data_IF_909969592303
#
_entry.id   IF_909969592303
#
_cell.length_a   1.000
_cell.length_b   1.000
_cell.length_c   1.000
_cell.angle_alpha   90.00
_cell.angle_beta   90.00
_cell.angle_gamma   90.00
#
_symmetry.space_group_name_H-M   'P 1'
#
loop_
_entity.id
_entity.type
_entity.pdbx_description
1 polymer ?
#
# COMPACT_ATOMS: atom_id res chain seq x y z
N UNK A 1 -20.43 111.38 71.41
CA UNK A 1 -20.99 111.47 70.24
C UNK A 1 -19.77 111.62 69.26
N UNK A 2 -19.03 110.89 68.75
CA UNK A 2 -19.54 110.39 67.32
C UNK A 2 -19.58 109.08 67.85
N UNK A 3 -20.24 108.46 66.72
CA UNK A 3 -20.80 107.03 66.73
C UNK A 3 -19.66 106.01 65.59
N UNK A 4 -19.36 104.75 66.12
CA UNK A 4 -18.50 103.88 66.13
C UNK A 4 -18.83 103.05 65.07
N UNK A 5 -18.73 102.97 63.63
CA UNK A 5 -19.08 102.31 62.50
C UNK A 5 -18.44 100.08 63.06
N UNK A 6 -19.43 99.81 63.53
CA UNK A 6 -19.27 98.32 63.40
C UNK A 6 -19.74 97.62 62.39
N UNK A 7 -18.41 97.30 61.32
CA UNK A 7 -18.50 96.97 60.46
C UNK A 7 -18.79 94.85 60.43
N UNK A 8 -20.00 94.84 60.74
CA UNK A 8 -20.55 93.64 60.54
C UNK A 8 -20.14 92.45 59.75
N UNK A 9 -19.07 91.80 59.93
CA UNK A 9 -19.24 90.60 59.11
C UNK A 9 -20.20 89.68 58.28
N UNK A 10 -19.87 90.28 57.30
CA UNK A 10 -21.17 89.31 56.33
C UNK A 10 -20.50 87.84 56.98
N UNK A 11 -21.47 87.22 57.16
CA UNK A 11 -20.77 85.83 57.35
C UNK A 11 -21.45 85.15 55.80
N UNK A 12 -20.03 84.60 55.69
CA UNK A 12 -20.06 83.96 54.22
C UNK A 12 -20.67 82.79 54.49
N UNK A 13 -22.36 82.57 55.04
CA UNK A 13 -23.05 81.59 54.74
C UNK A 13 -23.29 80.99 53.29
N UNK A 14 -22.33 80.18 52.31
CA UNK A 14 -22.46 79.24 51.48
C UNK A 14 -23.82 78.97 51.78
N UNK A 15 -25.22 79.32 51.75
CA UNK A 15 -26.78 78.66 51.53
C UNK A 15 -26.56 77.51 50.53
N UNK A 16 -25.88 76.49 50.75
CA UNK A 16 -25.69 75.57 50.06
C UNK A 16 -27.43 75.29 50.68
N UNK A 17 -28.34 75.04 49.91
CA UNK A 17 -29.72 74.82 50.52
C UNK A 17 -29.87 73.35 50.61
N UNK A 18 -30.43 72.79 51.68
CA UNK A 18 -30.03 71.26 52.16
C UNK A 18 -30.52 70.73 50.44
N UNK A 19 -31.80 70.85 49.41
CA UNK A 19 -32.30 70.77 48.16
C UNK A 19 -31.02 70.35 46.90
N UNK A 20 -29.91 71.50 47.47
CA UNK A 20 -28.85 71.74 46.37
C UNK A 20 -27.78 70.47 46.66
N UNK A 21 -27.79 70.18 47.66
CA UNK A 21 -26.80 68.88 48.35
C UNK A 21 -27.44 67.73 47.97
N UNK A 22 -29.11 67.19 48.36
CA UNK A 22 -29.87 66.29 47.78
C UNK A 22 -29.49 66.22 46.25
N UNK A 23 -29.69 67.35 45.93
CA UNK A 23 -29.54 66.85 44.08
C UNK A 23 -28.06 66.77 43.55
N UNK A 24 -27.14 67.04 44.47
CA UNK A 24 -25.58 66.70 43.63
C UNK A 24 -25.57 65.01 44.27
N UNK A 25 -26.11 64.69 45.48
CA UNK A 25 -25.60 62.91 46.11
C UNK A 25 -26.68 62.30 45.08
N UNK A 26 -27.83 62.72 44.52
CA UNK A 26 -28.59 61.93 44.09
C UNK A 26 -27.96 62.35 42.59
N UNK A 27 -27.30 63.19 41.69
CA UNK A 27 -26.82 63.25 40.25
C UNK A 27 -25.66 62.28 40.24
N UNK A 28 -24.85 62.11 41.60
CA UNK A 28 -23.45 61.11 41.67
C UNK A 28 -23.82 59.74 41.85
N UNK A 29 -25.14 59.73 42.45
CA UNK A 29 -25.40 58.25 42.52
C UNK A 29 -25.85 57.87 41.12
N UNK A 30 -26.41 58.59 40.35
CA UNK A 30 -27.29 57.77 38.92
C UNK A 30 -25.48 58.22 38.46
N UNK A 31 -24.43 58.95 38.53
CA UNK A 31 -23.38 58.59 37.69
C UNK A 31 -22.73 57.02 37.80
N UNK A 32 -22.90 56.91 39.41
CA UNK A 32 -21.84 55.58 39.92
C UNK A 32 -22.97 54.55 39.21
N UNK A 33 -24.60 54.59 39.19
CA UNK A 33 -25.00 53.80 38.84
C UNK A 33 -25.11 53.05 36.97
N UNK A 34 -24.88 54.77 36.21
CA UNK A 34 -24.28 54.67 35.07
C UNK A 34 -22.69 53.62 34.37
N UNK A 35 -22.19 53.82 35.00
CA UNK A 35 -20.94 53.47 35.63
C UNK A 35 -20.58 52.06 35.80
N UNK A 36 -21.51 51.52 36.40
CA UNK A 36 -21.44 49.91 37.26
C UNK A 36 -22.53 49.73 36.16
N UNK A 37 -23.29 50.04 35.09
CA UNK A 37 -23.92 49.51 34.13
C UNK A 37 -23.25 49.22 33.27
N UNK A 38 -22.49 50.24 32.88
CA UNK A 38 -21.44 50.09 31.73
C UNK A 38 -20.47 48.86 31.65
N UNK A 39 -20.02 48.39 33.32
CA UNK A 39 -18.86 47.60 33.74
C UNK A 39 -19.83 46.54 33.34
N UNK A 40 -20.53 46.08 34.23
CA UNK A 40 -21.80 45.14 33.93
C UNK A 40 -22.01 44.58 32.52
N UNK A 41 -21.78 45.54 31.41
CA UNK A 41 -22.44 45.19 29.94
C UNK A 41 -20.74 44.58 29.49
N UNK A 42 -20.00 45.55 29.73
CA UNK A 42 -18.93 44.85 29.20
C UNK A 42 -18.26 43.61 29.72
N UNK A 43 -18.43 43.13 31.08
CA UNK A 43 -18.51 41.65 31.48
C UNK A 43 -19.24 40.69 30.91
N UNK A 44 -20.67 41.29 30.94
CA UNK A 44 -21.22 40.24 29.86
C UNK A 44 -21.07 40.34 28.62
N UNK A 45 -20.08 41.22 27.58
CA UNK A 45 -19.54 41.04 26.48
C UNK A 45 -18.66 39.68 26.51
N UNK A 46 -18.24 40.00 27.87
CA UNK A 46 -16.67 38.98 27.85
C UNK A 46 -17.05 37.78 28.17
N UNK A 47 -18.19 37.78 28.56
CA UNK A 47 -18.66 36.14 28.76
C UNK A 47 -19.41 35.73 28.18
N UNK A 48 -20.28 36.18 27.10
CA UNK A 48 -20.80 35.93 25.70
C UNK A 48 -19.42 35.48 24.92
N UNK A 49 -18.37 35.97 24.82
CA UNK A 49 -17.39 35.49 24.31
C UNK A 49 -16.62 34.10 24.33
N UNK A 50 -16.26 34.18 26.12
CA UNK A 50 -15.65 32.97 26.59
C UNK A 50 -16.77 32.08 26.43
N UNK A 51 -18.08 32.00 26.40
CA UNK A 51 -19.42 31.08 26.22
C UNK A 51 -19.16 30.47 24.80
N UNK A 52 -19.17 30.97 23.71
CA UNK A 52 -19.03 31.01 22.30
C UNK A 52 -17.29 30.53 22.15
N UNK A 53 -16.40 30.88 22.98
CA UNK A 53 -14.85 29.87 22.72
C UNK A 53 -15.28 28.45 23.55
N UNK A 54 -15.66 28.31 24.38
CA UNK A 54 -16.38 27.28 25.27
C UNK A 54 -17.01 26.15 24.36
N UNK A 55 -18.08 26.70 23.92
CA UNK A 55 -19.31 26.10 22.63
C UNK A 55 -18.50 25.47 21.46
N UNK A 56 -17.58 25.82 21.12
CA UNK A 56 -16.90 25.73 20.33
C UNK A 56 -16.01 24.90 20.06
N UNK A 57 -14.87 24.64 21.32
CA UNK A 57 -14.04 23.67 22.02
C UNK A 57 -14.74 22.14 22.21
N UNK A 58 -16.36 22.50 22.50
CA UNK A 58 -16.75 21.61 23.13
C UNK A 58 -17.36 21.08 21.97
N UNK A 59 -17.80 21.39 20.70
CA UNK A 59 -18.20 20.96 19.47
C UNK A 59 -16.72 20.08 18.87
N UNK A 60 -15.40 20.67 18.66
CA UNK A 60 -14.43 19.94 18.66
C UNK A 60 -13.83 19.01 19.39
N UNK A 61 -13.80 18.70 20.27
CA UNK A 61 -13.87 17.74 21.55
C UNK A 61 -14.71 16.31 20.89
N UNK A 62 -15.91 17.04 20.79
CA UNK A 62 -17.31 15.55 20.35
C UNK A 62 -16.73 14.92 19.25
N UNK A 63 -16.17 15.87 18.40
CA UNK A 63 -15.93 14.98 16.85
C UNK A 63 -14.61 14.13 16.71
N UNK A 64 -13.79 14.36 17.98
CA UNK A 64 -12.57 13.81 18.01
C UNK A 64 -12.83 13.02 19.32
N UNK A 65 -14.08 12.40 20.04
CA UNK A 65 -14.33 12.06 20.83
C UNK A 65 -14.84 10.76 19.51
N UNK A 66 -16.15 11.40 19.14
CA UNK A 66 -16.55 10.35 18.12
C UNK A 66 -15.95 9.59 16.84
N UNK A 67 -14.78 10.05 16.55
CA UNK A 67 -14.02 9.44 15.68
C UNK A 67 -13.22 8.32 16.63
N UNK A 68 -12.87 8.99 17.11
CA UNK A 68 -12.10 8.00 18.52
C UNK A 68 -12.72 6.47 18.41
N UNK A 69 -13.95 6.87 18.85
CA UNK A 69 -15.10 5.62 19.24
C UNK A 69 -15.33 5.53 18.10
N UNK A 70 -15.57 5.38 16.76
CA UNK A 70 -16.08 4.89 15.30
C UNK A 70 -14.91 4.09 15.09
N UNK A 71 -13.38 4.44 15.04
CA UNK A 71 -12.35 4.09 15.18
C UNK A 71 -12.44 2.46 16.55
N UNK A 72 -12.61 2.79 17.16
CA UNK A 72 -12.68 1.69 18.11
C UNK A 72 -13.61 0.56 18.04
N UNK A 73 -14.55 0.48 17.42
CA UNK A 73 -15.91 0.01 17.20
C UNK A 73 -15.37 -0.55 15.81
N UNK A 74 -15.13 0.04 14.54
CA UNK A 74 -14.70 -0.69 13.95
C UNK A 74 -13.25 -1.83 14.09
N UNK A 75 -12.52 -1.57 14.90
CA UNK A 75 -11.29 -2.40 15.11
C UNK A 75 -11.74 -3.76 16.00
N UNK A 76 -13.54 -3.28 16.98
CA UNK A 76 -13.85 -4.52 17.58
C UNK A 76 -14.77 -5.18 16.39
N UNK A 77 -15.57 -4.83 15.80
CA UNK A 77 -16.14 -5.48 15.07
C UNK A 77 -15.18 -6.42 13.37
N UNK A 78 -14.25 -5.58 13.34
CA UNK A 78 -12.73 -6.58 12.92
C UNK A 78 -12.03 -8.12 13.02
N UNK A 79 -12.28 -7.40 14.49
CA UNK A 79 -11.55 -8.31 15.67
C UNK A 79 -12.46 -9.98 16.06
N UNK A 80 -13.96 -9.28 15.99
CA UNK A 80 -14.97 -10.06 16.06
C UNK A 80 -15.01 -11.42 14.85
N UNK A 81 -15.10 -10.10 13.82
CA UNK A 81 -14.98 -11.27 12.32
C UNK A 81 -13.73 -12.08 12.19
N UNK A 82 -12.69 -11.97 12.71
CA UNK A 82 -11.41 -12.49 12.65
C UNK A 82 -11.42 -14.00 13.58
N UNK A 83 -11.89 -13.55 14.80
CA UNK A 83 -12.49 -14.75 15.82
C UNK A 83 -13.21 -15.33 15.19
N UNK A 84 -14.42 -15.30 14.42
CA UNK A 84 -15.15 -15.82 13.62
C UNK A 84 -14.82 -16.86 12.30
N UNK A 85 -13.55 -16.24 11.72
CA UNK A 85 -13.38 -17.07 10.29
C UNK A 85 -12.08 -17.97 11.51
N UNK A 86 -11.31 -17.87 12.26
CA UNK A 86 -10.62 -18.53 13.45
C UNK A 86 -11.62 -19.53 13.80
N UNK A 87 -12.60 -19.47 13.93
CA UNK A 87 -13.51 -20.25 15.10
C UNK A 87 -13.48 -21.71 14.07
N UNK A 88 -14.47 -20.99 12.81
CA UNK A 88 -15.07 -21.79 11.72
C UNK A 88 -14.30 -22.28 10.97
N UNK A 89 -13.31 -21.38 9.80
CA UNK A 89 -12.91 -21.77 8.62
C UNK A 89 -10.96 -22.67 9.00
N UNK A 90 -10.69 -22.21 10.37
CA UNK A 90 -9.21 -22.06 10.71
C UNK A 90 -9.16 -23.47 12.08
N UNK A 91 -10.53 -24.15 12.06
CA UNK A 91 -10.54 -25.32 12.98
C UNK A 91 -9.60 -26.22 12.75
N UNK A 92 -8.58 -26.76 13.45
CA UNK A 92 -7.73 -27.49 13.28
C UNK A 92 -8.41 -29.06 12.26
N UNK A 93 -9.79 -29.55 12.80
CA UNK A 93 -10.21 -30.34 11.70
C UNK A 93 -10.47 -29.99 9.88
N UNK A 94 -10.36 -29.08 10.02
CA UNK A 94 -10.33 -28.19 8.41
C UNK A 94 -8.84 -28.49 7.65
N UNK A 95 -8.55 -28.81 8.84
CA UNK A 95 -6.71 -28.90 8.35
C UNK A 95 -6.82 -30.62 8.61
N UNK A 96 -6.24 -31.14 6.92
CA UNK A 96 -6.63 -32.77 6.53
C UNK A 96 -4.98 -33.15 7.20
N UNK A 97 -3.99 -32.12 7.22
CA UNK A 97 -2.52 -32.17 7.87
C UNK A 97 -2.48 -32.48 8.81
N UNK A 98 -3.52 -31.41 9.87
CA UNK A 98 -3.38 -31.91 11.33
C UNK A 98 -3.90 -33.23 11.90
N UNK A 99 -4.47 -34.04 11.36
CA UNK A 99 -5.30 -35.28 10.92
C UNK A 99 -4.01 -36.19 12.23
N UNK A 100 -4.28 -37.00 12.89
CA UNK A 100 -3.29 -37.97 13.49
C UNK A 100 -3.32 -38.92 12.38
N UNK A 101 -1.21 -39.44 12.09
CA UNK A 101 -1.65 -40.55 11.42
C UNK A 101 -1.49 -39.96 9.71
N UNK A 102 -1.17 -38.75 9.53
CA UNK A 102 -1.71 -38.21 8.32
C UNK A 102 -0.22 -38.02 7.61
N UNK A 103 -0.55 -39.09 6.65
CA UNK A 103 0.80 -39.05 5.44
C UNK A 103 0.65 -37.91 4.75
N UNK A 104 1.61 -36.88 4.92
CA UNK A 104 1.70 -35.95 3.82
C UNK A 104 1.67 -37.21 2.44
N UNK A 105 0.67 -37.00 1.71
CA UNK A 105 0.80 -37.90 0.43
C UNK A 105 2.11 -37.04 -0.50
N UNK A 106 3.58 -37.82 -0.38
CA UNK A 106 4.63 -37.46 -0.79
C UNK A 106 4.47 -37.15 -1.77
N UNK A 107 4.63 -35.52 -2.37
CA UNK A 107 5.32 -35.49 -4.09
C UNK A 107 5.81 -36.13 -4.19
N UNK A 108 5.70 -38.14 -4.20
CA UNK A 108 6.85 -38.66 -4.76
C UNK A 108 7.37 -38.39 -5.94
N UNK A 109 6.65 -37.57 -6.92
CA UNK A 109 7.46 -37.46 -8.11
C UNK A 109 7.23 -36.02 -8.51
N UNK A 110 7.90 -35.68 -9.48
CA UNK A 110 7.90 -34.31 -9.65
C UNK A 110 6.53 -34.13 -10.82
N UNK A 111 6.04 -35.64 -11.46
CA UNK A 111 4.80 -35.56 -11.73
C UNK A 111 3.61 -35.56 -11.11
N UNK A 112 3.96 -36.06 -10.08
CA UNK A 112 2.31 -36.09 -9.03
C UNK A 112 2.34 -34.43 -8.96
N UNK A 113 3.39 -33.45 -7.99
CA UNK A 113 3.52 -32.56 -8.41
C UNK A 113 2.81 -31.28 -9.20
N UNK A 114 3.18 -31.79 -10.54
CA UNK A 114 2.43 -31.12 -11.73
C UNK A 114 1.62 -31.23 -11.89
N UNK A 115 0.67 -32.17 -11.59
CA UNK A 115 -0.56 -32.93 -11.54
C UNK A 115 -1.79 -31.86 -10.70
N UNK A 116 -0.48 -32.08 -9.03
CA UNK A 116 -1.91 -31.20 -8.54
C UNK A 116 -1.82 -29.68 -8.46
N UNK A 117 -0.69 -29.23 -8.95
CA UNK A 117 -0.53 -27.73 -9.63
C UNK A 117 -1.88 -27.40 -10.46
N UNK A 118 -1.90 -28.25 -11.51
CA UNK A 118 -2.81 -27.77 -12.98
C UNK A 118 -4.10 -28.43 -12.05
N UNK A 119 -4.52 -29.34 -11.00
CA UNK A 119 -5.69 -29.40 -10.55
C UNK A 119 -6.40 -28.11 -9.82
N UNK A 120 -5.26 -27.53 -8.80
CA UNK A 120 -5.03 -26.77 -7.98
C UNK A 120 -5.54 -25.34 -8.68
N UNK A 121 -4.83 -24.94 -10.04
CA UNK A 121 -5.67 -24.09 -10.70
C UNK A 121 -7.11 -23.90 -11.39
N UNK A 122 -6.90 -25.40 -12.03
CA UNK A 122 -8.51 -25.55 -12.52
C UNK A 122 -9.65 -25.22 -11.82
N UNK A 123 -9.52 -26.30 -9.95
CA UNK A 123 -10.44 -25.67 -8.96
C UNK A 123 -10.57 -24.66 -8.55
N UNK A 124 -9.73 -23.82 -8.43
CA UNK A 124 -9.55 -22.50 -8.26
C UNK A 124 -10.62 -21.44 -9.12
N UNK A 125 -10.46 -21.67 -10.03
CA UNK A 125 -11.38 -21.30 -11.73
C UNK A 125 -12.71 -21.52 -11.73
N UNK A 126 -13.17 -21.99 -10.29
CA UNK A 126 -14.65 -22.43 -10.13
C UNK A 126 -14.99 -24.23 -11.00
N UNK A 127 -14.60 -24.60 -11.80
CA UNK A 127 -14.19 -25.84 -12.38
C UNK A 127 -14.03 -27.28 -11.88
N UNK A 128 -15.41 -27.88 -12.19
CA UNK A 128 -14.57 -29.32 -11.59
C UNK A 128 -13.42 -29.80 -12.33
N UNK A 129 -12.62 -30.40 -11.10
CA UNK A 129 -10.67 -30.92 -12.02
C UNK A 129 -11.00 -32.21 -13.16
N UNK A 130 -12.29 -33.14 -12.55
CA UNK A 130 -12.75 -33.98 -13.24
C UNK A 130 -13.40 -33.92 -14.69
N UNK A 131 -13.46 -33.18 -15.02
CA UNK A 131 -13.69 -32.28 -17.24
C UNK A 131 -12.50 -32.63 -17.60
N UNK A 132 -11.32 -32.21 -16.45
CA UNK A 132 -10.37 -31.70 -17.34
C UNK A 132 -9.12 -32.46 -17.58
N UNK A 133 -9.45 -33.90 -16.87
CA UNK A 133 -8.42 -34.91 -16.38
C UNK A 133 -7.83 -35.12 -18.02
N UNK A 134 -8.19 -35.22 -19.21
CA UNK A 134 -7.72 -35.23 -20.49
C UNK A 134 -6.46 -34.18 -20.25
N UNK A 135 -6.93 -33.23 -20.34
CA UNK A 135 -6.09 -31.76 -20.69
C UNK A 135 -4.96 -32.16 -19.94
N UNK A 136 -5.47 -32.17 -18.16
CA UNK A 136 -4.22 -32.11 -17.07
C UNK A 136 -3.18 -33.40 -17.70
N UNK A 137 -3.31 -34.25 -18.18
CA UNK A 137 -2.47 -35.18 -18.57
C UNK A 137 -2.22 -35.24 -19.74
N UNK A 138 -2.63 -34.15 -20.97
CA UNK A 138 -1.96 -34.14 -21.90
C UNK A 138 -0.97 -32.96 -21.75
N UNK A 139 -1.16 -31.81 -20.79
CA UNK A 139 -0.44 -30.56 -20.02
C UNK A 139 1.08 -31.33 -19.59
N UNK A 140 0.36 -32.55 -18.60
CA UNK A 140 1.32 -32.74 -17.75
C UNK A 140 2.90 -33.28 -19.02
N UNK A 141 2.11 -34.43 -19.92
CA UNK A 141 3.00 -34.86 -20.98
C UNK A 141 4.17 -33.79 -21.49
N UNK A 142 3.72 -32.80 -22.06
CA UNK A 142 4.24 -31.65 -22.81
C UNK A 142 5.26 -31.32 -21.74
N UNK A 143 4.85 -30.69 -20.11
CA UNK A 143 5.72 -30.70 -19.68
C UNK A 143 6.75 -31.43 -18.61
N UNK A 144 7.01 -32.43 -19.63
CA UNK A 144 7.76 -34.07 -19.42
C UNK A 144 9.35 -33.09 -19.90
N UNK A 145 10.68 -33.24 -19.05
CA UNK A 145 11.83 -33.14 -19.34
C UNK A 145 11.97 -34.20 -20.45
N UNK A 146 11.87 -34.96 -20.84
CA UNK A 146 12.55 -36.19 -21.15
C UNK A 146 11.51 -35.65 -22.92
N UNK A 147 10.36 -35.72 -22.39
CA UNK A 147 9.41 -35.55 -23.68
C UNK A 147 9.77 -33.77 -24.93
N UNK A 148 10.27 -32.91 -24.04
CA UNK A 148 10.97 -31.66 -24.53
C UNK A 148 12.44 -31.52 -24.65
N UNK A 149 13.59 -32.47 -24.30
CA UNK A 149 14.81 -32.77 -24.30
C UNK A 149 15.25 -33.47 -26.08
N UNK A 150 13.74 -34.68 -26.86
CA UNK A 150 13.30 -35.30 -27.19
C UNK A 150 13.00 -34.48 -28.60
N UNK A 151 12.38 -33.61 -28.22
CA UNK A 151 11.86 -32.38 -29.25
C UNK A 151 13.06 -31.83 -29.63
N UNK A 152 13.58 -31.11 -28.56
CA UNK A 152 14.75 -30.21 -28.84
C UNK A 152 16.40 -31.00 -29.57
N UNK A 153 16.31 -32.07 -29.12
CA UNK A 153 17.24 -32.79 -29.97
C UNK A 153 17.19 -32.92 -31.36
N UNK A 154 15.61 -32.94 -31.57
CA UNK A 154 15.29 -33.64 -32.98
C UNK A 154 15.61 -32.07 -33.89
N UNK A 155 15.08 -31.08 -33.59
CA UNK A 155 14.58 -29.66 -33.80
C UNK A 155 16.47 -29.19 -34.09
N UNK A 156 17.40 -29.21 -32.80
CA UNK A 156 18.83 -29.06 -33.37
C UNK A 156 19.38 -30.30 -34.29
N UNK A 157 18.94 -31.33 -34.10
CA UNK A 157 19.90 -31.81 -35.14
C UNK A 157 18.99 -31.75 -37.06
N UNK A 158 17.81 -31.44 -36.72
CA UNK A 158 17.40 -30.83 -37.99
C UNK A 158 18.01 -29.33 -38.83
N UNK A 159 17.91 -28.19 -37.59
CA UNK A 159 18.91 -27.12 -38.22
C UNK A 159 20.19 -27.26 -38.12
N UNK A 160 21.21 -28.34 -37.32
CA UNK A 160 22.25 -28.62 -38.03
C UNK A 160 22.44 -29.24 -38.99
N UNK A 161 21.61 -29.69 -39.71
CA UNK A 161 21.91 -30.62 -41.02
C UNK A 161 21.38 -29.63 -42.09
N UNK A 162 20.51 -28.72 -42.06
CA UNK A 162 20.17 -27.45 -42.74
C UNK A 162 21.39 -26.67 -42.96
N UNK A 163 22.01 -26.42 -41.63
CA UNK A 163 23.03 -25.35 -41.36
C UNK A 163 24.74 -25.28 -42.49
N UNK A 164 24.94 -27.23 -41.34
CA UNK A 164 25.83 -28.01 -41.91
C UNK A 164 25.46 -28.40 -43.50
N UNK A 165 25.57 -28.30 -44.29
CA UNK A 165 25.72 -28.17 -45.84
C UNK A 165 26.41 -29.53 -45.55
N UNK A 166 25.99 -31.01 -46.39
CA UNK A 166 26.42 -32.12 -46.63
C UNK A 166 27.55 -32.59 -45.32
N UNK A 167 26.97 -32.89 -44.41
CA UNK A 167 28.08 -33.65 -43.51
C UNK A 167 29.11 -34.68 -44.16
N UNK A 168 30.08 -34.89 -43.97
CA UNK A 168 30.93 -36.19 -44.39
C UNK A 168 30.63 -37.03 -43.70
N UNK A 169 30.62 -38.14 -44.43
CA UNK A 169 30.36 -39.49 -44.00
C UNK A 169 31.61 -39.92 -43.07
N UNK A 170 31.13 -40.35 -41.40
CA UNK A 170 32.32 -40.38 -40.40
C UNK A 170 32.97 -42.22 -40.61
N UNK A 171 32.40 -43.04 -41.65
CA UNK A 171 32.90 -44.29 -41.87
C UNK A 171 33.53 -44.52 -43.04
N UNK A 172 33.96 -43.10 -43.70
CA UNK A 172 35.12 -43.18 -44.67
C UNK A 172 36.39 -43.11 -44.06
N UNK A 173 37.73 -44.03 -44.42
CA UNK A 173 38.93 -43.79 -44.39
C UNK A 173 39.63 -42.75 -43.99
N UNK A 174 40.36 -42.37 -43.43
CA UNK A 174 40.73 -41.22 -42.88
C UNK A 174 41.48 -40.55 -43.67
N UNK A 175 42.17 -41.14 -44.73
CA UNK A 175 43.03 -40.67 -46.22
C UNK A 175 41.70 -39.70 -46.88
N UNK A 176 40.75 -40.60 -47.14
CA UNK A 176 39.55 -40.22 -47.98
C UNK A 176 38.65 -39.00 -47.13
N UNK A 177 38.50 -39.31 -46.02
CA UNK A 177 37.77 -38.07 -44.66
C UNK A 177 38.63 -36.93 -45.32
N UNK A 178 39.86 -36.43 -45.15
CA UNK A 178 40.79 -35.53 -45.13
C UNK A 178 40.89 -34.84 -46.15
N UNK A 179 41.09 -35.86 -47.46
CA UNK A 179 40.84 -35.49 -48.82
C UNK A 179 39.77 -34.74 -49.16
N UNK A 180 38.40 -35.25 -49.33
CA UNK A 180 37.15 -34.57 -49.24
C UNK A 180 36.98 -33.50 -48.28
N UNK A 181 37.50 -33.76 -46.90
CA UNK A 181 37.29 -31.97 -46.51
C UNK A 181 38.27 -31.16 -46.94
N UNK A 182 39.53 -31.37 -47.28
CA UNK A 182 40.43 -30.07 -47.93
C UNK A 182 39.70 -29.66 -49.38
N UNK A 183 39.24 -30.68 -50.27
CA UNK A 183 38.13 -30.82 -51.55
C UNK A 183 36.99 -29.38 -50.94
N UNK A 184 36.10 -29.69 -50.39
CA UNK A 184 35.27 -29.12 -49.46
C UNK A 184 35.39 -27.50 -49.09
N UNK A 185 36.25 -27.38 -48.33
CA UNK A 185 36.86 -25.81 -47.82
C UNK A 185 37.34 -25.79 -49.06
N UNK A 186 38.30 -25.80 -50.09
CA UNK A 186 38.31 -25.34 -51.13
C UNK A 186 36.89 -24.85 -52.22
N UNK A 187 36.22 -25.65 -52.13
CA UNK A 187 34.95 -25.07 -52.76
C UNK A 187 34.06 -24.25 -52.23
N UNK A 188 34.63 -23.38 -50.74
CA UNK A 188 33.55 -22.63 -49.98
C UNK A 188 32.57 -23.27 -49.33
N UNK A 189 31.98 -24.68 -49.25
CA UNK A 189 31.11 -25.32 -48.78
C UNK A 189 30.69 -25.48 -47.63
N UNK A 190 32.12 -25.51 -46.79
CA UNK A 190 32.89 -25.51 -45.18
C UNK A 190 32.71 -24.52 -44.82
N UNK A 191 32.28 -23.46 -44.45
CA UNK A 191 32.07 -23.08 -43.17
C UNK A 191 31.88 -22.99 -41.88
N UNK A 192 33.57 -23.36 -41.31
CA UNK A 192 33.38 -23.66 -39.64
C UNK A 192 33.05 -22.28 -39.30
N UNK A 193 31.92 -21.74 -39.06
CA UNK A 193 32.05 -20.86 -38.21
C UNK A 193 32.33 -21.17 -37.16
N UNK A 194 33.27 -20.16 -36.31
CA UNK A 194 33.20 -21.21 -35.09
C UNK A 194 32.27 -20.48 -34.17
N UNK A 195 30.78 -21.52 -34.07
CA UNK A 195 29.52 -21.61 -32.72
C UNK A 195 30.21 -20.95 -31.91
N UNK A 196 30.69 -19.64 -31.67
CA UNK A 196 30.69 -19.11 -30.18
C UNK A 196 29.45 -18.98 -29.56
N UNK A 197 28.82 -20.00 -29.74
CA UNK A 197 27.34 -19.69 -28.84
C UNK A 197 27.42 -19.20 -27.37
N UNK A 198 27.08 -18.25 -27.00
CA UNK A 198 26.97 -17.83 -25.78
C UNK A 198 25.73 -18.68 -25.01
N UNK A 199 25.85 -19.75 -24.22
CA UNK A 199 24.97 -20.07 -23.65
C UNK A 199 24.40 -19.42 -22.60
N UNK A 200 24.01 -18.25 -22.82
CA UNK A 200 23.47 -17.57 -22.07
C UNK A 200 22.71 -16.29 -23.00
N UNK A 201 21.09 -16.08 -22.72
CA UNK A 201 20.15 -15.14 -23.41
C UNK A 201 20.78 -13.70 -23.44
N UNK A 202 21.51 -13.31 -24.09
CA UNK A 202 22.22 -11.86 -23.90
C UNK A 202 20.74 -10.74 -23.48
N UNK A 203 20.79 -10.34 -22.88
CA UNK A 203 19.79 -8.90 -22.49
C UNK A 203 19.68 -8.05 -23.95
N UNK A 204 18.38 -7.57 -24.11
CA UNK A 204 18.13 -6.46 -25.61
C UNK A 204 18.36 -5.15 -24.80
N UNK A 205 19.89 -5.50 -24.83
CA UNK A 205 20.09 -3.98 -24.00
C UNK A 205 21.93 -3.28 -24.20
N UNK A 206 22.63 -4.41 -24.41
CA UNK A 206 24.03 -4.25 -24.57
C UNK A 206 24.35 -4.32 -26.07
N UNK A 207 24.32 -3.56 -26.85
CA UNK A 207 25.31 -3.54 -27.59
C UNK A 207 25.18 -1.93 -28.27
N UNK A 208 26.21 -1.39 -27.84
CA UNK A 208 27.06 -0.42 -27.96
C UNK A 208 28.30 -0.70 -26.72
N UNK A 209 29.23 -1.08 -27.88
CA UNK A 209 30.82 -0.57 -27.24
C UNK A 209 31.75 -1.33 -27.58
N UNK A 210 32.54 -0.64 -28.24
CA UNK A 210 33.74 -1.43 -28.63
C UNK A 210 33.73 -2.22 -30.03
N UNK A 211 34.41 -2.09 -30.96
CA UNK A 211 35.84 -1.81 -31.53
C UNK A 211 36.19 -1.15 -32.43
N UNK A 212 36.45 -0.29 -32.84
CA UNK A 212 37.09 0.22 -33.74
C UNK A 212 38.91 0.21 -33.84
N UNK A 213 39.03 -0.75 -34.18
CA UNK A 213 40.79 -0.51 -34.39
C UNK A 213 40.62 -1.02 -35.96
#
# INVERSE_FOLDING_TARGET
MPKGRVTIGYPNESFVGKGAVFADITKESLRIKMRVNRINELEEERLQKLTRLMNRDQKLQSILLQKVMDRAERNIEQMKGYREVVSTDYKVDNFRTMKHGFKKRLIESPRTARQISLETKIYNGGYQPGYFKQEIKRKIRQADPNVFHRVMKKVLKEQCQEESGQVLDRKMSDMTYYRTLKEKQKKGQFYFKPQVRSLFPVPKGYMHYCIEK
#
